data_IF_876340136276
#
_entry.id   IF_876340136276
#
_cell.length_a   1.000
_cell.length_b   1.000
_cell.length_c   1.000
_cell.angle_alpha   90.00
_cell.angle_beta   90.00
_cell.angle_gamma   90.00
#
_symmetry.space_group_name_H-M   'P 1'
#
loop_
_entity.id
_entity.type
_entity.pdbx_description
1 polymer ?
#
# COMPACT_ATOMS: atom_id res chain seq x y z
N UNK A 1 59.00 4.67 37.69
CA UNK A 1 58.78 5.18 35.91
C UNK A 1 57.61 4.33 35.92
N UNK A 2 56.48 4.36 35.41
CA UNK A 2 55.15 3.52 34.86
C UNK A 2 54.72 4.45 33.60
N UNK A 3 54.65 3.27 32.67
CA UNK A 3 54.57 2.94 30.98
C UNK A 3 53.33 3.48 31.36
N UNK A 4 52.67 4.30 30.48
CA UNK A 4 51.29 5.17 30.25
C UNK A 4 51.06 4.36 28.47
N UNK A 5 50.42 3.39 27.99
CA UNK A 5 49.71 3.15 26.49
C UNK A 5 48.30 3.23 26.52
N UNK A 6 47.49 4.08 25.88
CA UNK A 6 46.03 4.39 25.36
C UNK A 6 45.65 2.89 25.24
N UNK A 7 44.33 2.71 24.96
CA UNK A 7 43.80 1.63 24.49
C UNK A 7 42.85 2.70 24.56
N UNK A 8 42.29 2.88 22.96
CA UNK A 8 41.49 3.30 22.18
C UNK A 8 40.32 2.68 22.47
N UNK A 9 38.97 3.19 22.68
CA UNK A 9 37.53 2.73 22.73
C UNK A 9 36.86 2.53 21.44
N UNK A 10 36.59 1.21 20.93
CA UNK A 10 35.47 1.08 19.90
C UNK A 10 33.99 1.41 19.99
N UNK A 11 33.48 2.09 19.06
CA UNK A 11 32.38 2.74 19.21
C UNK A 11 31.72 1.90 18.68
N UNK A 12 29.79 1.54 19.06
CA UNK A 12 28.62 0.85 18.82
C UNK A 12 28.38 1.31 17.50
N UNK A 13 29.14 0.88 16.28
CA UNK A 13 29.08 1.46 14.63
C UNK A 13 28.63 -0.11 14.18
N UNK A 14 28.83 -0.96 14.98
CA UNK A 14 29.26 -2.44 14.29
C UNK A 14 28.14 -3.72 14.40
N UNK A 15 27.21 -3.53 14.62
CA UNK A 15 25.67 -4.26 14.85
C UNK A 15 24.54 -4.18 14.47
N UNK A 16 24.82 -3.61 13.18
CA UNK A 16 23.49 -3.39 12.26
C UNK A 16 24.12 -3.84 10.70
N UNK A 17 25.64 -4.42 10.31
CA UNK A 17 26.58 -4.48 9.14
C UNK A 17 26.01 -5.85 8.62
N UNK A 18 25.03 -6.76 9.19
CA UNK A 18 25.02 -8.01 8.40
C UNK A 18 23.77 -8.26 7.99
N UNK A 19 22.57 -7.98 7.01
CA UNK A 19 21.76 -8.74 6.12
C UNK A 19 21.90 -7.82 5.27
N UNK A 20 22.59 -7.88 4.30
CA UNK A 20 22.65 -7.95 2.64
C UNK A 20 22.00 -8.55 2.07
N UNK A 21 20.27 -8.85 1.92
CA UNK A 21 19.74 -9.26 1.06
C UNK A 21 19.32 -8.14 -0.23
N UNK A 22 20.07 -8.75 -1.55
CA UNK A 22 20.07 -8.17 -2.56
C UNK A 22 18.67 -7.02 -2.80
N UNK A 23 18.87 -5.77 -3.47
CA UNK A 23 17.69 -4.85 -3.74
C UNK A 23 17.61 -5.08 -5.46
N UNK A 24 16.80 -5.56 -5.89
CA UNK A 24 16.43 -5.68 -7.33
C UNK A 24 15.54 -4.21 -7.93
N UNK A 25 15.98 -3.87 -8.79
CA UNK A 25 15.38 -2.86 -8.85
C UNK A 25 13.80 -2.97 -9.43
N UNK A 26 12.77 -1.98 -9.58
CA UNK A 26 11.45 -2.17 -10.12
C UNK A 26 11.82 -3.05 -11.39
N UNK A 27 10.99 -4.25 -11.56
CA UNK A 27 10.50 -5.02 -12.92
C UNK A 27 9.31 -4.96 -12.94
N UNK A 28 8.35 -4.14 -13.32
CA UNK A 28 7.15 -4.07 -14.03
C UNK A 28 7.63 -3.44 -15.26
N UNK A 29 8.05 -4.46 -16.46
CA UNK A 29 7.49 -4.26 -17.57
C UNK A 29 8.73 -4.30 -18.29
N UNK A 30 10.24 -5.03 -17.98
CA UNK A 30 10.81 -5.37 -19.23
C UNK A 30 11.48 -6.81 -19.50
N UNK A 31 10.59 -7.84 -20.20
CA UNK A 31 11.23 -8.92 -20.95
C UNK A 31 11.01 -8.49 -21.90
N UNK A 32 12.27 -8.80 -22.82
CA UNK A 32 12.05 -8.56 -24.59
C UNK A 32 11.43 -9.60 -25.13
N UNK A 33 10.88 -9.63 -26.48
CA UNK A 33 9.80 -9.94 -27.21
C UNK A 33 11.28 -10.77 -28.07
N UNK A 34 11.54 -12.04 -28.00
CA UNK A 34 12.44 -12.55 -28.85
C UNK A 34 11.73 -13.40 -29.83
N UNK A 35 11.08 -13.41 -31.08
CA UNK A 35 10.17 -14.27 -31.34
C UNK A 35 11.05 -15.42 -32.32
N UNK A 36 9.92 -16.55 -31.72
CA UNK A 36 10.33 -17.61 -32.67
C UNK A 36 9.63 -18.06 -33.45
N UNK A 37 10.08 -18.34 -34.70
CA UNK A 37 9.50 -19.03 -35.93
C UNK A 37 9.04 -20.72 -35.68
N UNK A 38 8.30 -21.34 -36.31
CA UNK A 38 7.84 -22.36 -36.10
C UNK A 38 8.69 -23.07 -36.91
N UNK A 39 9.13 -24.46 -36.26
CA UNK A 39 9.33 -25.81 -36.89
C UNK A 39 9.77 -27.14 -36.19
N UNK A 40 8.26 -27.83 -37.03
CA UNK A 40 7.97 -29.09 -36.65
C UNK A 40 9.00 -30.58 -36.55
N UNK A 41 8.82 -30.97 -35.75
CA UNK A 41 9.12 -32.95 -35.99
C UNK A 41 8.40 -33.27 -34.97
N UNK A 42 7.60 -34.54 -35.00
CA UNK A 42 7.16 -35.75 -34.77
C UNK A 42 7.81 -36.59 -33.69
N UNK A 43 7.81 -37.23 -32.75
CA UNK A 43 7.78 -38.62 -32.50
C UNK A 43 7.15 -38.83 -31.29
N UNK A 44 6.17 -39.87 -31.35
CA UNK A 44 5.01 -40.74 -29.98
C UNK A 44 5.83 -41.80 -29.11
N UNK A 45 5.50 -42.26 -28.12
CA UNK A 45 4.97 -43.29 -27.44
C UNK A 45 4.61 -42.98 -26.38
N UNK A 46 3.07 -43.20 -25.88
CA UNK A 46 2.42 -44.25 -25.23
C UNK A 46 3.00 -44.80 -23.94
N UNK A 47 1.33 -44.79 -23.06
CA UNK A 47 1.31 -45.95 -22.18
C UNK A 47 1.81 -45.81 -20.66
N UNK A 48 1.00 -45.47 -20.19
CA UNK A 48 0.37 -46.56 -18.67
C UNK A 48 -0.02 -45.60 -17.92
N UNK A 49 -1.41 -46.36 -17.33
CA UNK A 49 -2.21 -45.88 -16.07
C UNK A 49 -1.70 -46.46 -15.36
N UNK A 50 -1.28 -45.92 -13.81
CA UNK A 50 -2.31 -46.97 -12.92
C UNK A 50 -2.33 -46.11 -11.13
N UNK A 51 -3.26 -45.79 -10.96
CA UNK A 51 -3.60 -45.65 -9.64
C UNK A 51 -4.85 -46.17 -9.28
N UNK A 52 -5.59 -46.85 -7.87
CA UNK A 52 -4.86 -46.63 -6.39
C UNK A 52 -4.59 -47.40 -5.65
N UNK A 53 -4.32 -47.32 -4.45
CA UNK A 53 -4.93 -48.15 -3.10
C UNK A 53 -4.66 -47.41 -1.90
N UNK A 54 -4.72 -46.93 -0.71
CA UNK A 54 -6.24 -47.23 0.18
C UNK A 54 -5.71 -46.87 1.43
N UNK A 55 -7.13 -45.93 2.04
CA UNK A 55 -6.97 -45.68 3.93
C UNK A 55 -6.20 -46.17 4.44
N UNK A 56 -6.04 -45.70 5.67
CA UNK A 56 -7.37 -44.38 6.34
C UNK A 56 -6.53 -44.32 7.80
N UNK A 57 -7.02 -42.90 8.73
CA UNK A 57 -6.31 -42.34 10.04
C UNK A 57 -6.34 -43.14 11.52
N UNK A 58 -5.61 -43.02 12.00
CA UNK A 58 -5.60 -43.15 13.62
C UNK A 58 -5.73 -41.95 14.23
N UNK A 59 -6.83 -41.54 15.01
CA UNK A 59 -7.31 -41.38 16.14
C UNK A 59 -6.50 -40.52 17.17
N UNK A 60 -7.09 -39.55 17.22
CA UNK A 60 -6.53 -38.85 18.83
C UNK A 60 -7.27 -39.53 20.13
N UNK A 61 -6.84 -39.47 21.30
CA UNK A 61 -7.81 -40.16 22.77
C UNK A 61 -7.14 -39.43 23.79
N UNK A 62 -7.93 -38.54 24.77
CA UNK A 62 -7.46 -37.85 26.11
C UNK A 62 -8.03 -38.52 26.76
N UNK A 63 -7.45 -37.76 28.27
CA UNK A 63 -7.07 -38.69 29.42
C UNK A 63 -6.51 -37.65 30.67
N UNK A 64 -7.53 -37.17 31.59
CA UNK A 64 -7.77 -36.76 32.93
C UNK A 64 -6.23 -37.03 33.84
N UNK A 65 -6.08 -36.23 34.06
CA UNK A 65 -6.85 -35.43 35.27
C UNK A 65 -6.36 -36.05 36.67
N UNK A 66 -5.85 -35.56 37.86
CA UNK A 66 -5.73 -35.10 39.21
C UNK A 66 -5.29 -33.67 39.87
N UNK A 67 -5.99 -33.39 40.77
CA UNK A 67 -5.82 -32.32 41.97
C UNK A 67 -4.77 -32.51 43.07
N UNK A 68 -3.80 -31.66 43.40
CA UNK A 68 -3.66 -31.50 43.96
C UNK A 68 -2.57 -29.97 44.96
N UNK A 69 -3.36 -28.90 45.66
CA UNK A 69 -2.66 -28.24 45.89
C UNK A 69 -1.99 -28.39 47.18
N UNK A 70 -0.84 -27.39 46.60
CA UNK A 70 0.45 -26.92 48.31
C UNK A 70 0.42 -25.45 47.62
N UNK A 71 0.34 -24.48 48.77
CA UNK A 71 0.82 -23.51 49.00
C UNK A 71 1.93 -23.22 49.20
N UNK A 72 2.46 -22.51 48.07
CA UNK A 72 4.30 -21.59 47.85
C UNK A 72 4.10 -19.79 47.43
N UNK A 73 4.31 -19.04 48.88
CA UNK A 73 4.69 -18.13 48.55
C UNK A 73 5.98 -17.68 47.97
N UNK A 74 5.85 -17.18 46.63
CA UNK A 74 7.12 -16.14 46.16
C UNK A 74 6.86 -15.16 45.06
N UNK A 75 7.25 -14.13 45.52
CA UNK A 75 7.07 -12.69 44.81
C UNK A 75 8.03 -12.68 43.61
N UNK A 76 7.22 -12.09 42.69
CA UNK A 76 8.27 -11.61 41.51
C UNK A 76 9.08 -10.35 41.29
N UNK A 77 9.75 -10.65 40.95
CA UNK A 77 10.85 -8.84 41.05
C UNK A 77 10.53 -8.20 39.85
N UNK A 78 9.91 -7.07 39.74
CA UNK A 78 9.90 -6.66 38.23
C UNK A 78 11.32 -5.77 38.40
N UNK A 79 11.65 -6.04 36.91
CA UNK A 79 13.04 -5.31 36.86
C UNK A 79 12.10 -3.90 35.44
N UNK A 80 12.19 -3.22 36.39
CA UNK A 80 11.96 -1.50 35.21
C UNK A 80 13.02 -1.75 35.14
N UNK A 81 12.83 -1.61 33.38
CA UNK A 81 13.59 -1.71 32.10
C UNK A 81 13.34 -0.18 31.40
N UNK A 82 14.18 1.00 31.95
CA UNK A 82 14.39 2.58 31.20
C UNK A 82 13.91 2.18 29.23
N UNK A 83 13.02 2.51 28.99
CA UNK A 83 12.94 2.96 27.66
C UNK A 83 12.47 4.68 27.75
N UNK A 84 13.43 5.46 27.34
CA UNK A 84 13.39 6.65 26.96
C UNK A 84 12.29 6.40 25.85
N UNK A 85 11.18 7.14 26.12
CA UNK A 85 10.50 7.65 24.65
C UNK A 85 11.01 8.92 24.36
N UNK A 86 11.22 9.15 23.03
CA UNK A 86 11.19 10.66 22.72
C UNK A 86 9.94 11.18 22.83
N UNK A 87 10.42 12.54 23.34
CA UNK A 87 8.78 13.18 23.71
C UNK A 87 8.57 14.13 22.54
N UNK A 88 7.27 13.62 21.91
CA UNK A 88 6.85 14.37 21.17
C UNK A 88 6.87 16.29 21.49
N UNK A 89 7.04 16.89 20.89
CA UNK A 89 7.38 18.87 21.29
C UNK A 89 5.79 19.03 21.65
N UNK A 90 5.74 19.96 22.33
CA UNK A 90 4.92 20.58 22.69
C UNK A 90 4.05 21.69 22.04
N UNK A 91 2.52 21.60 22.18
CA UNK A 91 1.72 22.00 21.19
C UNK A 91 1.62 23.39 21.28
N UNK A 92 1.48 24.12 20.06
CA UNK A 92 1.52 25.85 20.11
C UNK A 92 0.47 26.45 20.62
N UNK A 93 0.29 27.23 21.21
CA UNK A 93 -0.69 27.76 21.38
C UNK A 93 -1.93 28.01 20.81
N UNK A 94 -3.26 27.73 21.57
CA UNK A 94 -4.32 27.51 20.43
C UNK A 94 -4.80 29.30 20.22
N UNK A 95 -4.97 29.23 18.58
CA UNK A 95 -5.58 30.47 18.15
C UNK A 95 -6.96 30.63 18.68
N UNK A 96 -7.13 31.77 19.27
CA UNK A 96 -8.51 31.92 19.86
C UNK A 96 -10.22 31.62 18.93
N UNK A 97 -10.74 30.78 19.63
CA UNK A 97 -11.21 29.90 18.80
C UNK A 97 -12.80 30.95 18.49
N UNK A 98 -12.55 32.01 17.51
CA UNK A 98 -13.68 33.01 16.87
C UNK A 98 -14.42 32.29 16.07
N UNK A 99 -15.58 31.50 16.39
CA UNK A 99 -16.45 31.19 15.32
C UNK A 99 -16.21 30.50 14.21
N UNK A 100 -15.25 29.41 14.12
CA UNK A 100 -15.34 28.24 12.76
C UNK A 100 -17.05 28.18 12.37
N UNK A 101 -17.82 28.69 11.68
CA UNK A 101 -18.83 28.23 11.09
C UNK A 101 -18.38 26.92 10.39
N UNK A 102 -18.71 25.89 10.65
CA UNK A 102 -18.69 24.37 10.02
C UNK A 102 -19.49 24.44 8.96
N UNK A 103 -18.98 24.30 7.88
CA UNK A 103 -19.67 23.97 6.36
C UNK A 103 -20.50 23.32 6.58
N UNK A 104 -21.68 23.38 6.22
CA UNK A 104 -23.08 22.27 6.72
C UNK A 104 -22.70 21.53 5.19
N UNK A 105 -22.14 19.88 6.09
CA UNK A 105 -22.18 19.07 4.92
C UNK A 105 -23.71 18.68 4.63
N UNK A 106 -24.43 18.94 3.15
CA UNK A 106 -25.37 18.65 2.75
C UNK A 106 -25.62 16.76 2.24
N UNK A 107 -26.33 16.08 3.16
CA UNK A 107 -26.85 14.66 2.80
C UNK A 107 -27.57 14.84 1.50
N UNK A 108 -26.68 14.08 0.29
CA UNK A 108 -27.92 13.48 -0.81
C UNK A 108 -28.62 12.78 -0.66
N UNK A 109 -29.57 12.53 0.26
CA UNK A 109 -29.75 10.48 0.08
C UNK A 109 -30.28 10.28 -1.71
N UNK A 110 -29.27 9.42 -2.00
CA UNK A 110 -29.73 8.24 -3.45
C UNK A 110 -29.78 7.08 -3.04
N UNK A 111 -31.10 6.64 -2.30
CA UNK A 111 -31.04 5.14 -2.05
C UNK A 111 -30.96 5.13 -0.97
N UNK A 112 -30.65 3.70 -0.28
CA UNK A 112 -29.87 3.27 1.07
C UNK A 112 -28.56 3.13 1.27
N UNK A 113 -27.57 4.22 0.22
CA UNK A 113 -26.62 5.18 0.18
C UNK A 113 -26.39 6.04 0.85
N UNK A 114 -25.82 6.20 2.29
CA UNK A 114 -25.70 8.13 2.01
C UNK A 114 -24.14 8.49 1.66
N UNK A 115 -24.49 9.15 0.07
CA UNK A 115 -23.45 9.80 -0.19
C UNK A 115 -23.09 10.75 0.17
N UNK A 116 -21.97 10.60 1.39
CA UNK A 116 -21.44 12.27 1.82
C UNK A 116 -20.59 12.82 0.34
N UNK A 117 -21.18 13.86 -0.17
CA UNK A 117 -20.05 14.16 -1.17
C UNK A 117 -19.69 15.05 -0.43
N UNK A 118 -18.59 14.80 -0.60
CA UNK A 118 -16.73 15.29 0.16
C UNK A 118 -16.91 16.55 -0.84
N UNK A 119 -18.02 17.64 -0.61
CA UNK A 119 -17.14 18.99 -0.85
C UNK A 119 -15.88 19.67 -0.47
N UNK A 120 -14.73 19.68 -1.18
CA UNK A 120 -13.76 19.77 -0.34
C UNK A 120 -13.95 21.38 -0.09
N UNK A 121 -13.52 21.64 1.32
CA UNK A 121 -14.19 23.32 1.47
C UNK A 121 -13.26 24.63 1.14
N UNK A 122 -13.99 24.87 -0.28
CA UNK A 122 -14.16 26.09 -0.94
C UNK A 122 -12.98 27.24 -0.74
N UNK A 123 -12.66 26.92 0.00
CA UNK A 123 -11.31 27.56 0.49
C UNK A 123 -9.96 27.20 0.33
N UNK A 124 -10.04 25.75 -0.33
CA UNK A 124 -8.12 25.28 -0.07
C UNK A 124 -7.99 25.73 -1.91
N UNK A 125 -6.97 26.18 -1.78
CA UNK A 125 -5.65 26.13 -2.97
C UNK A 125 -5.49 25.01 -3.43
N UNK A 126 -4.95 25.33 -4.93
CA UNK A 126 -4.44 23.74 -5.33
C UNK A 126 -3.13 22.77 -4.15
N UNK A 127 -2.83 21.71 -4.04
CA UNK A 127 -2.23 20.68 -3.40
C UNK A 127 -0.71 21.96 -3.89
N UNK A 128 -0.42 22.02 -5.67
CA UNK A 128 0.66 22.29 -5.39
C UNK A 128 1.57 21.05 -6.53
N UNK A 129 2.14 20.84 -7.18
CA UNK A 129 3.00 19.66 -7.85
C UNK A 129 4.38 19.89 -6.73
N UNK A 130 4.42 18.17 -6.71
CA UNK A 130 5.85 18.15 -6.52
C UNK A 130 7.15 18.65 -6.78
N UNK A 131 8.21 18.85 -6.08
CA UNK A 131 9.20 18.65 -6.95
C UNK A 131 10.10 17.68 -6.77
N UNK A 132 10.94 17.37 -7.55
CA UNK A 132 11.71 16.50 -7.88
C UNK A 132 12.27 15.63 -6.69
N UNK A 133 12.89 16.36 -5.67
CA UNK A 133 13.32 16.02 -4.24
C UNK A 133 12.27 15.71 -3.44
N UNK A 134 11.07 15.30 -3.79
CA UNK A 134 9.60 15.23 -2.78
C UNK A 134 8.92 13.85 -3.71
N UNK A 135 9.55 13.34 -4.25
CA UNK A 135 9.57 11.84 -4.56
C UNK A 135 10.60 11.54 -4.86
N UNK A 136 10.24 9.88 -4.93
CA UNK A 136 11.19 8.83 -5.04
C UNK A 136 11.26 8.89 -7.00
N UNK A 137 12.45 8.70 -7.47
CA UNK A 137 12.88 8.56 -8.59
C UNK A 137 12.14 7.71 -9.76
N UNK A 138 12.16 6.72 -8.84
CA UNK A 138 11.03 5.63 -10.46
C UNK A 138 9.50 6.40 -10.10
N UNK A 139 9.01 6.85 -9.18
CA UNK A 139 7.82 7.32 -9.51
C UNK A 139 7.39 8.61 -10.31
N UNK A 140 8.57 9.60 -10.76
CA UNK A 140 8.20 10.39 -11.48
C UNK A 140 7.75 10.34 -13.12
N UNK A 141 7.93 9.31 -13.69
CA UNK A 141 7.43 9.13 -14.86
C UNK A 141 5.59 8.94 -14.69
N UNK A 142 5.30 9.00 -13.63
CA UNK A 142 3.31 8.37 -13.61
C UNK A 142 3.13 9.31 -13.10
N UNK A 143 3.87 9.91 -12.22
CA UNK A 143 3.41 11.62 -11.44
C UNK A 143 3.54 12.70 -13.21
N UNK A 144 4.23 12.23 -13.76
CA UNK A 144 4.15 13.61 -14.67
C UNK A 144 3.34 12.51 -16.12
N UNK A 145 2.50 11.77 -15.77
CA UNK A 145 0.90 11.52 -16.66
C UNK A 145 -0.12 12.01 -15.64
N UNK A 146 0.00 12.88 -14.50
CA UNK A 146 -1.06 13.60 -13.94
C UNK A 146 -1.39 15.10 -14.82
N UNK A 147 -2.11 15.40 -14.81
CA UNK A 147 -2.39 16.93 -15.73
C UNK A 147 -3.05 17.62 -14.79
N UNK A 148 -2.76 18.88 -14.39
CA UNK A 148 -2.95 20.09 -13.63
C UNK A 148 -1.94 19.72 -12.51
N UNK A 149 -2.40 20.75 -10.88
CA UNK A 149 -1.17 20.82 -10.19
C UNK A 149 -2.19 20.70 -8.82
N UNK A 150 -3.08 20.08 -8.75
CA UNK A 150 -4.36 19.41 -7.40
C UNK A 150 -4.22 17.99 -7.37
N UNK A 151 -3.80 17.26 -6.60
CA UNK A 151 -4.22 15.74 -6.34
C UNK A 151 -5.32 15.18 -6.21
N UNK A 152 -6.33 16.27 -5.74
CA UNK A 152 -7.62 16.09 -4.94
C UNK A 152 -8.00 16.00 -6.67
N UNK A 153 -8.02 17.04 -7.06
CA UNK A 153 -8.64 17.25 -8.45
C UNK A 153 -8.63 15.95 -9.16
N UNK A 154 -6.98 15.87 -9.42
CA UNK A 154 -6.84 14.31 -10.00
C UNK A 154 -7.69 12.97 -9.83
N UNK A 155 -7.26 12.82 -8.48
CA UNK A 155 -7.90 11.46 -8.02
C UNK A 155 -9.51 11.45 -8.02
N UNK A 156 -10.10 12.84 -8.20
CA UNK A 156 -11.56 12.64 -7.99
C UNK A 156 -12.46 12.19 -9.53
N UNK A 157 -11.59 12.80 -10.31
CA UNK A 157 -11.55 12.48 -11.82
C UNK A 157 -11.68 11.36 -12.22
N UNK A 158 -10.11 10.41 -11.70
CA UNK A 158 -9.56 9.37 -11.77
C UNK A 158 -10.46 8.34 -11.58
N UNK A 159 -11.69 8.32 -10.31
CA UNK A 159 -11.99 7.54 -9.30
C UNK A 159 -13.82 7.51 -10.61
N UNK A 160 -14.29 8.73 -11.07
CA UNK A 160 -15.49 8.62 -11.83
C UNK A 160 -14.50 7.89 -13.49
N UNK A 161 -13.23 7.89 -13.84
CA UNK A 161 -12.96 7.47 -15.29
C UNK A 161 -12.55 5.92 -14.71
N UNK A 162 -12.04 4.99 -13.84
CA UNK A 162 -11.81 4.07 -13.77
C UNK A 162 -13.05 3.49 -12.92
N UNK A 163 -14.45 3.91 -12.57
CA UNK A 163 -15.65 3.33 -12.14
C UNK A 163 -16.07 2.64 -13.14
N UNK A 164 -16.39 4.04 -14.15
CA UNK A 164 -17.04 3.27 -15.41
C UNK A 164 -16.37 2.47 -16.30
N UNK A 165 -14.66 2.84 -16.85
CA UNK A 165 -14.18 1.40 -16.98
C UNK A 165 -14.55 0.56 -16.53
N UNK A 166 -14.86 0.02 -14.94
CA UNK A 166 -14.32 -1.07 -14.72
C UNK A 166 -16.49 -1.42 -14.32
N UNK A 167 -16.97 -0.45 -14.84
CA UNK A 167 -18.77 -0.89 -14.40
C UNK A 167 -18.73 -1.82 -15.87
N UNK A 168 -18.36 -1.16 -17.04
CA UNK A 168 -18.45 -1.46 -18.43
C UNK A 168 -18.03 -3.48 -18.59
N UNK A 169 -17.00 -3.43 -17.88
CA UNK A 169 -16.65 -5.19 -18.14
C UNK A 169 -17.80 -6.12 -17.43
N UNK A 170 -17.64 -7.10 -18.09
CA UNK A 170 -18.15 -7.87 -17.64
C UNK A 170 -17.71 -9.45 -17.46
N UNK A 171 -17.89 -10.09 -15.59
CA UNK A 171 -17.41 -10.69 -15.12
C UNK A 171 -16.86 -11.67 -15.61
N UNK A 172 -17.44 -12.38 -16.04
CA UNK A 172 -17.00 -13.90 -17.03
C UNK A 172 -15.76 -13.60 -17.88
N UNK A 173 -15.70 -12.54 -18.86
CA UNK A 173 -15.25 -12.20 -19.94
C UNK A 173 -13.97 -12.08 -19.20
N UNK A 174 -13.65 -11.34 -17.41
CA UNK A 174 -12.53 -10.99 -17.20
C UNK A 174 -11.56 -11.63 -16.24
N UNK A 175 -12.79 -12.99 -15.92
CA UNK A 175 -11.96 -14.10 -14.77
C UNK A 175 -10.84 -14.75 -15.76
N UNK A 176 -9.67 -14.33 -14.90
CA UNK A 176 -8.57 -14.88 -15.73
C UNK A 176 -7.58 -14.28 -16.75
N UNK A 177 -8.42 -12.77 -16.98
CA UNK A 177 -8.05 -12.20 -17.92
C UNK A 177 -6.32 -11.37 -17.71
N UNK A 178 -5.69 -12.01 -18.62
CA UNK A 178 -4.28 -11.36 -18.77
C UNK A 178 -3.70 -11.44 -19.86
N UNK A 179 -3.06 -10.38 -20.46
CA UNK A 179 -1.97 -10.36 -21.84
C UNK A 179 -0.85 -10.86 -21.96
N UNK A 180 -0.30 -11.45 -21.09
CA UNK A 180 0.66 -12.53 -21.19
C UNK A 180 0.91 -13.27 -19.78
N UNK A 181 1.63 -14.30 -19.78
CA UNK A 181 1.88 -15.36 -18.95
C UNK A 181 2.88 -14.98 -17.52
N UNK A 182 2.40 -15.55 -16.90
CA UNK A 182 2.85 -14.83 -15.67
C UNK A 182 3.06 -13.16 -15.40
N UNK A 183 2.05 -12.39 -15.48
CA UNK A 183 1.21 -11.12 -15.48
C UNK A 183 0.09 -11.13 -14.87
N UNK A 184 -0.62 -10.16 -13.72
CA UNK A 184 -1.53 -10.08 -13.40
C UNK A 184 -2.40 -9.82 -13.67
N UNK A 185 -3.47 -10.78 -14.01
CA UNK A 185 -4.84 -10.85 -14.01
C UNK A 185 -5.72 -9.07 -14.10
N UNK A 186 -6.72 -8.56 -14.34
CA UNK A 186 -7.00 -7.56 -14.77
C UNK A 186 -7.34 -7.44 -12.90
N UNK A 187 -8.37 -8.55 -12.43
CA UNK A 187 -8.84 -8.92 -11.45
C UNK A 187 -7.82 -8.24 -10.24
N UNK A 188 -6.45 -8.86 -10.16
CA UNK A 188 -5.00 -8.44 -9.80
C UNK A 188 -4.76 -6.67 -9.65
N UNK A 189 -4.75 -6.27 -10.84
CA UNK A 189 -4.51 -5.18 -11.00
C UNK A 189 -5.17 -3.97 -10.37
N UNK A 190 -6.54 -4.43 -10.41
CA UNK A 190 -7.93 -3.50 -9.36
C UNK A 190 -7.24 -3.46 -7.87
N UNK A 191 -7.03 -4.85 -7.96
CA UNK A 191 -6.81 -4.87 -5.98
C UNK A 191 -5.38 -3.99 -5.91
N UNK A 192 -4.15 -4.46 -6.88
CA UNK A 192 -3.57 -3.48 -6.57
C UNK A 192 -3.52 -2.15 -6.20
N UNK A 193 -4.14 -1.88 -7.27
CA UNK A 193 -4.32 0.16 -7.35
C UNK A 193 -5.01 0.14 -5.67
N UNK A 194 -6.14 -0.76 -5.40
CA UNK A 194 -6.60 -0.29 -3.88
C UNK A 194 -5.57 -0.46 -2.50
N UNK A 195 -4.45 -1.59 -2.68
CA UNK A 195 -3.78 -1.69 -1.91
C UNK A 195 -2.59 -0.82 -2.01
N UNK A 196 -1.87 -0.11 -2.92
CA UNK A 196 -1.03 0.63 -3.14
C UNK A 196 -1.93 1.88 -2.47
N UNK A 197 -3.19 2.52 -2.75
CA UNK A 197 -3.48 3.38 -2.64
C UNK A 197 -3.69 3.41 -0.88
N UNK A 198 -4.29 2.50 -0.16
CA UNK A 198 -3.90 2.77 1.38
C UNK A 198 -2.91 2.54 1.51
N UNK A 199 -1.67 2.23 1.53
CA UNK A 199 -0.23 2.03 2.05
C UNK A 199 0.14 3.94 1.45
N UNK A 200 -0.13 4.26 0.56
CA UNK A 200 0.25 5.47 0.19
C UNK A 200 -0.27 6.52 0.90
N UNK A 201 -1.56 6.43 1.32
CA UNK A 201 -2.35 6.97 2.05
C UNK A 201 -2.35 7.34 3.87
N UNK A 202 -2.19 5.86 4.04
CA UNK A 202 -1.31 5.57 5.49
C UNK A 202 0.02 6.64 5.79
N UNK A 203 0.87 6.67 4.64
CA UNK A 203 2.14 7.27 4.77
C UNK A 203 1.85 8.95 4.96
N UNK A 204 0.86 9.22 4.05
CA UNK A 204 0.60 10.29 3.93
C UNK A 204 0.28 10.95 5.17
N UNK A 205 -0.99 9.91 5.87
CA UNK A 205 -1.70 10.65 7.23
C UNK A 205 -0.32 10.53 7.71
N UNK A 206 0.61 9.76 8.47
CA UNK A 206 1.60 9.93 9.21
C UNK A 206 2.33 11.14 9.02
N UNK A 207 2.96 10.98 7.81
CA UNK A 207 3.65 12.52 7.49
C UNK A 207 3.04 14.18 7.83
N UNK A 208 1.25 13.81 7.59
CA UNK A 208 0.93 14.90 7.52
C UNK A 208 0.78 14.95 9.12
N UNK A 209 0.74 14.29 10.30
CA UNK A 209 0.75 14.84 11.20
C UNK A 209 1.95 14.62 12.14
N UNK A 210 3.20 14.44 11.11
CA UNK A 210 4.71 14.99 11.91
C UNK A 210 5.20 14.03 12.73
N UNK A 211 4.52 12.40 12.68
CA UNK A 211 5.41 10.90 12.56
C UNK A 211 6.88 11.60 11.96
N UNK A 212 7.90 10.99 13.05
CA UNK A 212 9.40 11.34 12.56
C UNK A 212 9.51 10.15 12.29
N UNK A 213 8.38 9.09 12.58
CA UNK A 213 9.29 7.37 12.20
C UNK A 213 9.62 7.40 10.66
N UNK A 214 10.95 6.18 10.34
CA UNK A 214 10.61 6.05 8.89
C UNK A 214 9.83 4.83 8.86
N UNK A 215 9.17 5.19 7.57
CA UNK A 215 7.99 4.28 7.51
C UNK A 215 8.72 3.43 6.17
N UNK A 216 8.03 1.91 6.41
CA UNK A 216 8.69 1.20 5.39
C UNK A 216 8.41 1.05 3.98
N UNK A 217 9.18 0.50 3.23
CA UNK A 217 8.81 -0.22 2.17
C UNK A 217 7.79 -1.03 1.62
N UNK A 218 7.44 -1.56 0.85
CA UNK A 218 6.47 -2.70 0.51
C UNK A 218 6.82 -3.36 -0.65
N UNK A 219 6.69 -4.62 -0.99
CA UNK A 219 6.51 -5.84 -1.70
C UNK A 219 5.19 -6.32 -2.56
N UNK A 220 5.25 -5.53 -3.71
CA UNK A 220 3.81 -5.06 -4.23
C UNK A 220 3.72 -6.51 -5.39
N UNK A 221 4.26 -7.03 -5.57
CA UNK A 221 4.55 -8.84 -6.14
C UNK A 221 3.85 -9.64 -4.56
N UNK A 222 4.91 -9.86 -3.76
CA UNK A 222 4.43 -10.65 -2.90
C UNK A 222 2.68 -10.35 -2.33
N UNK A 223 2.27 -8.79 -2.16
CA UNK A 223 1.07 -8.07 -1.88
C UNK A 223 0.11 -8.93 -2.42
N UNK A 224 0.39 -8.67 -3.47
CA UNK A 224 -1.06 -9.48 -4.95
C UNK A 224 -0.94 -11.07 -4.33
N UNK A 225 0.41 -11.56 -4.24
CA UNK A 225 0.22 -13.01 -4.47
C UNK A 225 -0.28 -13.61 -3.05
N UNK A 226 -0.81 -12.83 -2.14
CA UNK A 226 -1.33 -13.12 -1.25
C UNK A 226 -2.84 -12.80 -1.02
N UNK A 227 -3.34 -11.88 -1.67
CA UNK A 227 -4.65 -10.97 -1.71
C UNK A 227 -5.52 -11.76 -1.99
N UNK A 228 -5.58 -12.93 -2.70
CA UNK A 228 -6.60 -13.56 -3.44
C UNK A 228 -7.39 -12.99 -4.68
N UNK A 229 -6.71 -11.77 -5.09
CA UNK A 229 -8.04 -11.12 -5.81
C UNK A 229 -8.65 -12.05 -6.60
N UNK A 230 -8.28 -12.48 -7.66
CA UNK A 230 -9.04 -13.52 -8.71
C UNK A 230 -9.94 -14.15 -8.51
N UNK A 231 -10.69 -14.71 -6.81
CA UNK A 231 -11.48 -15.23 -6.65
C UNK A 231 -12.25 -14.85 -5.75
N UNK A 232 -12.78 -13.12 -6.11
CA UNK A 232 -13.34 -11.86 -5.30
C UNK A 232 -13.91 -11.64 -6.82
N UNK A 233 -15.39 -11.28 -6.78
CA UNK A 233 -16.23 -10.93 -7.76
C UNK A 233 -15.75 -9.60 -8.16
N UNK A 234 -15.64 -9.13 -9.36
CA UNK A 234 -15.28 -7.79 -9.79
C UNK A 234 -16.08 -7.02 -9.00
N UNK A 235 -17.38 -6.25 -9.01
CA UNK A 235 -17.98 -5.30 -8.45
C UNK A 235 -17.70 -5.60 -6.80
N UNK A 236 -17.03 -6.43 -5.97
CA UNK A 236 -16.58 -6.67 -4.94
C UNK A 236 -15.36 -5.74 -5.02
N UNK A 237 -14.14 -6.05 -5.54
CA UNK A 237 -13.26 -5.29 -5.76
C UNK A 237 -13.23 -3.61 -6.50
N UNK A 238 -14.53 -3.73 -6.88
CA UNK A 238 -14.79 -2.32 -7.43
C UNK A 238 -15.68 -1.55 -6.43
N UNK A 239 -16.31 -2.47 -5.61
CA UNK A 239 -16.83 -1.69 -4.46
C UNK A 239 -15.60 -1.04 -2.79
N UNK A 240 -14.85 -2.23 -3.07
CA UNK A 240 -13.52 -1.24 -2.07
C UNK A 240 -12.20 -0.56 -2.93
N UNK A 241 -12.08 -0.33 -4.09
CA UNK A 241 -11.94 0.69 -4.73
C UNK A 241 -12.60 2.04 -4.33
N UNK A 242 -13.77 2.02 -4.70
CA UNK A 242 -14.46 3.13 -3.99
C UNK A 242 -14.47 3.32 -2.57
N UNK A 243 -14.28 2.59 -1.67
CA UNK A 243 -13.91 3.04 -0.43
C UNK A 243 -12.80 3.50 -0.17
N UNK A 244 -11.56 2.74 -0.60
CA UNK A 244 -10.48 3.56 -0.33
C UNK A 244 -10.61 4.79 -0.96
N UNK A 245 -10.61 4.75 -1.89
CA UNK A 245 -10.39 6.33 -3.32
C UNK A 245 -11.47 7.32 -2.21
N UNK A 246 -12.62 6.77 -1.67
CA UNK A 246 -13.32 8.11 -0.57
C UNK A 246 -12.69 8.21 0.46
N UNK A 247 -12.02 7.06 0.68
CA UNK A 247 -11.42 7.74 2.58
C UNK A 247 -9.82 8.71 2.14
N UNK A 248 -9.36 7.90 1.01
CA UNK A 248 -8.23 8.40 0.53
C UNK A 248 -8.44 10.35 0.45
N UNK A 249 -9.75 10.57 -0.31
CA UNK A 249 -10.14 11.90 -0.94
C UNK A 249 -10.34 12.78 1.07
N UNK A 250 -10.98 11.95 1.67
CA UNK A 250 -11.98 12.60 3.21
C UNK A 250 -10.59 13.26 3.63
N UNK A 251 -9.47 12.06 3.76
CA UNK A 251 -7.80 12.16 4.53
C UNK A 251 -7.53 13.67 3.97
N UNK A 252 -7.34 13.69 2.56
CA UNK A 252 -6.93 14.42 1.77
C UNK A 252 -7.50 16.10 1.83
N UNK A 253 -8.60 15.30 1.32
CA UNK A 253 -9.66 17.16 1.79
C UNK A 253 -9.80 17.97 3.48
N UNK A 254 -9.33 16.96 4.63
CA UNK A 254 -9.52 17.51 5.99
C UNK A 254 -7.82 17.99 6.34
N UNK A 255 -7.26 18.21 5.51
CA UNK A 255 -5.27 18.39 5.84
C UNK A 255 -5.00 19.79 5.76
N UNK A 256 -4.74 20.80 6.75
CA UNK A 256 -4.40 22.08 6.74
C UNK A 256 -3.31 22.28 5.34
N UNK A 257 -3.26 23.61 5.23
CA UNK A 257 -2.61 24.07 3.69
C UNK A 257 -0.85 23.66 3.69
N UNK A 258 -0.56 23.70 5.06
CA UNK A 258 0.76 23.44 5.83
C UNK A 258 0.93 21.89 5.28
N UNK A 259 0.42 20.90 6.27
CA UNK A 259 0.58 19.66 6.15
C UNK A 259 1.15 19.27 4.90
N UNK A 260 0.71 19.45 3.66
CA UNK A 260 0.88 19.41 2.21
C UNK A 260 2.66 19.30 1.85
N UNK A 261 3.04 20.51 2.51
CA UNK A 261 4.61 19.89 2.15
C UNK A 261 5.27 19.73 3.77
N UNK A 262 4.69 19.09 4.60
CA UNK A 262 5.68 18.06 5.10
C UNK A 262 6.18 16.83 4.89
N UNK A 263 7.20 16.81 5.48
CA UNK A 263 8.12 16.03 4.66
C UNK A 263 8.65 14.86 5.48
N UNK A 264 8.69 13.56 5.35
CA UNK A 264 9.13 12.44 5.70
C UNK A 264 9.73 11.28 5.10
N UNK A 265 10.25 10.37 5.65
CA UNK A 265 11.37 9.20 5.47
C UNK A 265 10.14 8.18 4.66
N UNK A 266 10.47 7.47 3.61
CA UNK A 266 9.88 6.25 3.49
C UNK A 266 10.66 5.21 2.49
N UNK A 267 11.58 4.72 3.33
CA UNK A 267 12.43 3.57 3.00
C UNK A 267 13.86 3.93 3.11
N UNK A 268 14.34 4.87 1.34
CA UNK A 268 15.49 5.04 1.63
C UNK A 268 15.39 6.55 0.93
N UNK A 269 13.91 7.04 1.06
CA UNK A 269 13.82 8.46 0.58
C UNK A 269 13.07 9.36 1.05
N UNK A 270 13.54 10.98 0.82
CA UNK A 270 12.42 11.76 1.77
C UNK A 270 11.18 11.69 0.49
N UNK A 271 9.99 11.96 0.68
CA UNK A 271 8.53 12.31 0.48
C UNK A 271 8.09 13.62 1.07
N UNK A 272 7.34 14.34 0.23
CA UNK A 272 6.28 14.82 1.15
C UNK A 272 4.87 14.15 0.92
N UNK A 273 3.82 14.88 1.95
CA UNK A 273 2.48 14.54 1.73
C UNK A 273 1.44 15.02 -0.05
N UNK A 274 2.82 16.01 -0.35
CA UNK A 274 2.02 16.40 -2.20
C UNK A 274 2.54 15.30 -2.71
N UNK A 275 3.67 14.70 -2.58
CA UNK A 275 4.47 13.68 -3.63
C UNK A 275 3.03 12.03 -3.25
N UNK A 276 3.23 11.93 -2.31
CA UNK A 276 2.44 10.62 -1.85
C UNK A 276 1.02 10.76 -2.56
N UNK A 277 0.39 11.53 -2.75
CA UNK A 277 -0.84 12.55 -3.37
C UNK A 277 -0.53 12.44 -4.84
N UNK A 278 0.21 12.78 -5.12
CA UNK A 278 0.77 12.46 -6.75
C UNK A 278 0.91 11.45 -7.35
N UNK A 279 1.67 10.30 -6.31
CA UNK A 279 2.09 9.36 -6.64
C UNK A 279 0.79 8.63 -6.33
N UNK A 280 -0.08 8.41 -5.77
CA UNK A 280 -1.60 8.00 -6.01
C UNK A 280 -2.29 7.92 -6.96
N UNK A 281 -2.01 9.34 -7.64
CA UNK A 281 -2.70 9.96 -8.55
C UNK A 281 -1.89 9.12 -9.85
N UNK A 282 -0.41 9.00 -10.21
CA UNK A 282 0.14 8.68 -11.16
C UNK A 282 0.12 7.04 -11.70
N UNK A 283 0.61 6.44 -10.26
CA UNK A 283 0.66 5.10 -10.50
C UNK A 283 -0.60 4.65 -10.85
N UNK A 284 -2.02 4.98 -10.52
CA UNK A 284 -2.99 4.56 -11.39
C UNK A 284 -3.56 4.80 -12.51
N UNK A 285 -2.86 6.08 -13.09
CA UNK A 285 -3.14 6.54 -14.20
C UNK A 285 -2.11 5.28 -15.45
N UNK A 286 -0.76 5.36 -14.95
CA UNK A 286 -0.31 3.96 -15.39
C UNK A 286 -0.98 2.61 -15.40
N UNK A 287 -1.77 2.23 -14.67
CA UNK A 287 -2.18 0.92 -14.62
C UNK A 287 -3.45 0.86 -15.30
N UNK A 288 -4.32 2.14 -15.52
CA UNK A 288 -5.44 1.93 -15.82
C UNK A 288 -5.30 2.14 -17.53
N UNK A 289 -4.19 2.52 -18.04
CA UNK A 289 -3.62 2.80 -19.22
C UNK A 289 -3.22 1.28 -19.66
N UNK A 290 -2.33 0.56 -18.70
CA UNK A 290 -2.11 -0.78 -19.12
C UNK A 290 -3.30 -1.02 -19.51
N UNK A 291 -4.42 -1.24 -18.42
CA UNK A 291 -5.35 -2.39 -18.66
C UNK A 291 -6.37 -1.75 -20.04
N UNK A 292 -6.02 -0.56 -20.51
CA UNK A 292 -7.06 -0.05 -21.96
C UNK A 292 -5.78 -1.10 -22.81
N UNK A 293 -4.75 -0.14 -23.01
CA UNK A 293 -4.17 -0.78 -24.20
C UNK A 293 -3.18 -2.09 -24.16
N UNK A 294 -3.72 -3.07 -23.24
CA UNK A 294 -3.14 -4.39 -23.29
C UNK A 294 -4.34 -5.29 -22.64
N UNK A 295 -5.00 -5.08 -21.94
CA UNK A 295 -6.20 -6.39 -21.68
C UNK A 295 -7.57 -6.18 -22.49
N UNK A 296 -8.20 -4.78 -22.49
CA UNK A 296 -9.42 -4.87 -22.98
C UNK A 296 -9.36 -4.64 -24.54
N UNK A 297 -7.82 -5.07 -25.42
CA UNK A 297 -8.43 -5.26 -26.94
C UNK A 297 -9.47 -5.73 -27.21
#
# INVERSE_FOLDING_TARGET
>A
MAAARARGARTSRDLWARRRGGHLPGQADRVRDDGARAGDRSLGARLLSRRPAGRAPLRVRPGRGSAGAARGRGRPHARKGQGRAAGLPAAAPRADAGHLSLPLQRPLVVGDEVAVELIPPASRGPSGRPGDDEIAAYAKPDIDLVVGDDAIAALVAQRRQTVLLVESLDEERVRGLTYSPGKWTLKEVLGHIADDERIYAYRALCIARGDAAPLPSFDEVRYVAAAGFETRPLVSLLGEYRAVRQATLALLGGLPAEAWRRRGVVSDYTTSVRGLAFHIAGHELRHVRSLREKYLR
#
